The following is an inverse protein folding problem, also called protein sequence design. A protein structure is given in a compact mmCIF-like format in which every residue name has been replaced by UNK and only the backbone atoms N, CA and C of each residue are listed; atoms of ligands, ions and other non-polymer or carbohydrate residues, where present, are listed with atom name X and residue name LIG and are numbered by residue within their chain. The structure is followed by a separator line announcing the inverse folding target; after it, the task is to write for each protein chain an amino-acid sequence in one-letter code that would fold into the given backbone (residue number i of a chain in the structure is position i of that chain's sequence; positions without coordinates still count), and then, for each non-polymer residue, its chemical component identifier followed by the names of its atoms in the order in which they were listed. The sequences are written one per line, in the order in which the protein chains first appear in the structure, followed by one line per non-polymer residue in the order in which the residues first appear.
data_IF_667426209337
#
_entry.id   IF_667426209337
#
_cell.length_a   1.000
_cell.length_b   1.000
_cell.length_c   1.000
_cell.angle_alpha   90.00
_cell.angle_beta   90.00
_cell.angle_gamma   90.00
#
_symmetry.space_group_name_H-M   'P 1'
#
loop_
_entity.id
_entity.type
_entity.pdbx_description
1 polymer ?
#
# COMPACT_ATOMS: atom_id res chain seq x y z
N UNK A 1 -17.92 -10.58 14.50
CA UNK A 1 -17.33 -11.28 13.46
C UNK A 1 -16.77 -10.55 12.60
N UNK A 2 -17.19 -9.45 12.11
CA UNK A 2 -16.66 -8.96 10.56
C UNK A 2 -15.44 -8.15 11.57
N UNK A 3 -14.58 -8.01 12.88
CA UNK A 3 -13.54 -7.49 13.15
C UNK A 3 -12.57 -8.38 13.43
N UNK A 4 -13.21 -9.63 13.61
CA UNK A 4 -12.18 -10.88 13.76
C UNK A 4 -11.97 -11.06 12.06
N UNK A 5 -12.52 -11.43 11.59
CA UNK A 5 -12.26 -11.23 9.85
C UNK A 5 -11.29 -10.26 9.00
N UNK A 6 -11.61 -9.38 9.66
CA UNK A 6 -10.50 -8.12 9.07
C UNK A 6 -9.49 -8.43 9.58
N UNK A 7 -9.37 -8.15 10.72
CA UNK A 7 -7.86 -9.01 11.39
C UNK A 7 -6.89 -10.05 11.01
N UNK A 8 -7.73 -11.44 10.59
CA UNK A 8 -7.22 -12.10 10.15
C UNK A 8 -7.01 -11.90 8.25
N UNK A 9 -7.80 -11.06 7.27
CA UNK A 9 -7.84 -10.90 5.82
C UNK A 9 -6.36 -9.77 6.29
N UNK A 10 -6.16 -9.01 6.99
CA UNK A 10 -4.97 -8.19 7.32
C UNK A 10 -3.91 -9.12 7.45
N UNK A 11 -4.06 -9.80 8.44
CA UNK A 11 -2.56 -10.67 8.69
C UNK A 11 -2.33 -11.73 7.28
N UNK A 12 -3.27 -12.28 6.95
CA UNK A 12 -2.89 -13.12 5.39
C UNK A 12 -2.35 -12.01 4.85
N UNK A 13 -2.86 -10.54 4.50
CA UNK A 13 -2.68 -9.94 3.59
C UNK A 13 -1.02 -9.51 4.02
N UNK A 14 -0.58 -9.39 5.17
CA UNK A 14 1.01 -9.23 5.43
C UNK A 14 1.51 -10.09 5.29
N UNK A 15 1.35 -11.25 5.14
CA UNK A 15 2.16 -12.93 4.93
C UNK A 15 2.23 -12.64 3.76
N UNK A 16 1.56 -12.83 2.88
CA UNK A 16 1.45 -12.76 1.57
C UNK A 16 2.83 -11.62 1.17
N UNK A 17 2.52 -10.55 1.79
CA UNK A 17 3.26 -9.90 0.81
C UNK A 17 4.46 -9.83 1.61
N UNK A 18 4.92 -10.37 3.04
CA UNK A 18 6.18 -10.92 2.89
C UNK A 18 6.75 -12.24 1.97
N UNK A 19 6.04 -12.68 1.07
CA UNK A 19 6.85 -13.51 0.46
C UNK A 19 7.65 -12.71 -0.63
N UNK A 20 6.79 -11.55 -1.07
CA UNK A 20 7.73 -10.48 -1.96
C UNK A 20 8.77 -10.40 -1.56
N UNK A 21 8.83 -10.02 -0.12
CA UNK A 21 9.72 -8.62 0.67
C UNK A 21 11.05 -10.24 1.14
N UNK A 22 10.99 -11.32 1.40
CA UNK A 22 11.73 -11.95 1.47
C UNK A 22 12.59 -12.45 -0.23
N UNK A 23 12.10 -12.23 -0.95
CA UNK A 23 12.33 -12.26 -2.48
C UNK A 23 13.24 -10.97 -2.61
N UNK A 24 12.73 -10.05 -2.22
CA UNK A 24 13.33 -8.69 -2.44
C UNK A 24 14.94 -8.85 -1.60
N UNK A 25 14.78 -9.23 -0.30
CA UNK A 25 15.83 -8.98 0.53
C UNK A 25 17.18 -9.66 0.35
N UNK A 26 16.37 -11.33 -0.07
CA UNK A 26 17.99 -11.87 -1.43
C UNK A 26 18.18 -11.52 -2.59
N UNK A 27 17.28 -10.83 -3.12
CA UNK A 27 17.90 -10.03 -4.52
C UNK A 27 18.87 -8.72 -3.91
N UNK A 28 18.56 -8.28 -2.67
CA UNK A 28 19.71 -7.01 -2.47
C UNK A 28 20.73 -7.95 -1.75
N UNK A 29 20.90 -8.49 -1.18
CA UNK A 29 21.67 -9.31 -0.56
C UNK A 29 23.08 -10.24 -1.70
N UNK A 30 22.01 -10.87 -2.24
CA UNK A 30 23.29 -11.34 -3.89
C UNK A 30 23.39 -10.40 -4.45
N UNK A 31 23.02 -9.04 -4.93
CA UNK A 31 23.59 -8.21 -5.32
C UNK A 31 24.65 -7.14 -4.95
N UNK A 32 24.26 -7.30 -3.39
CA UNK A 32 25.63 -6.37 -2.71
C UNK A 32 26.79 -7.32 -2.79
N UNK A 33 26.38 -8.49 -2.61
CA UNK A 33 27.59 -9.35 -2.81
C UNK A 33 28.10 -9.23 -3.66
N UNK A 34 27.51 -9.35 -5.24
CA UNK A 34 28.23 -9.03 -6.92
C UNK A 34 28.45 -7.63 -6.72
N UNK A 35 28.28 -6.58 -5.52
CA UNK A 35 28.79 -5.47 -5.93
C UNK A 35 30.18 -5.35 -5.25
N UNK A 36 30.13 -6.45 -4.46
CA UNK A 36 31.25 -6.14 -3.45
C UNK A 36 32.57 -7.69 -4.37
N UNK A 37 32.54 -8.15 -5.19
CA UNK A 37 33.31 -8.92 -5.77
C UNK A 37 33.51 -8.23 -7.00
N UNK A 38 32.82 -7.86 -7.64
CA UNK A 38 32.87 -6.48 -8.85
C UNK A 38 34.32 -5.59 -8.62
N UNK A 39 33.66 -4.82 -7.10
CA UNK A 39 34.94 -4.17 -6.79
C UNK A 39 36.57 -4.44 -6.14
N UNK A 40 35.93 -6.10 -6.09
CA UNK A 40 37.54 -6.06 -5.56
C UNK A 40 38.37 -6.71 -6.91
N UNK A 41 37.46 -7.23 -8.03
CA UNK A 41 38.01 -7.50 -9.35
C UNK A 41 38.93 -6.39 -9.90
N UNK A 42 37.64 -5.15 -9.91
CA UNK A 42 38.47 -4.15 -10.24
C UNK A 42 39.53 -3.43 -9.72
N UNK A 43 39.50 -3.33 -7.85
CA UNK A 43 40.62 -2.96 -7.73
C UNK A 43 42.07 -3.81 -7.95
N UNK A 44 42.19 -5.19 -8.42
CA UNK A 44 43.18 -5.80 -9.14
C UNK A 44 43.89 -5.59 -10.22
N UNK A 45 43.01 -4.66 -11.05
CA UNK A 45 42.91 -4.10 -12.74
C UNK A 45 43.64 -2.88 -12.94
N UNK A 46 44.89 -2.41 -13.25
CA UNK A 46 45.42 -1.63 -13.58
C UNK A 46 44.59 0.33 -14.60
N UNK A 47 44.72 1.37 -13.83
CA UNK A 47 44.04 2.58 -13.67
C UNK A 47 43.92 3.26 -14.98
N UNK A 48 43.80 2.19 -15.96
CA UNK A 48 43.32 3.03 -17.60
C UNK A 48 41.95 2.33 -17.87
N UNK A 49 41.58 1.52 -17.33
CA UNK A 49 39.63 0.75 -17.87
C UNK A 49 38.60 1.44 -17.26
N UNK A 50 38.90 2.64 -16.31
CA UNK A 50 37.74 3.19 -15.03
C UNK A 50 36.68 3.65 -15.84
N UNK A 51 36.69 3.77 -17.45
CA UNK A 51 35.28 5.05 -18.19
C UNK A 51 34.50 4.20 -18.77
N UNK A 52 34.67 2.77 -18.96
CA UNK A 52 33.96 1.93 -19.67
C UNK A 52 33.00 0.69 -19.18
N UNK A 53 33.22 0.30 -17.56
CA UNK A 53 32.60 -0.71 -17.34
C UNK A 53 31.39 -0.48 -15.84
N UNK A 54 30.22 0.05 -16.23
CA UNK A 54 29.01 0.55 -15.70
C UNK A 54 28.77 -0.78 -15.73
N UNK A 55 28.70 -1.20 -14.77
CA UNK A 55 27.93 -2.60 -14.55
C UNK A 55 26.53 -2.50 -14.17
N UNK A 56 25.93 -2.09 -15.28
CA UNK A 56 24.29 -1.91 -15.32
C UNK A 56 23.49 -3.00 -15.05
N UNK A 57 23.89 -4.26 -14.86
CA UNK A 57 23.61 -5.44 -14.76
C UNK A 57 23.02 -5.72 -12.87
N UNK A 58 24.24 -5.22 -12.35
CA UNK A 58 24.14 -5.28 -10.64
C UNK A 58 23.53 -4.47 -9.90
N UNK A 59 23.22 -3.06 -10.71
CA UNK A 59 22.80 -1.82 -10.12
C UNK A 59 20.90 -2.46 -10.58
N UNK A 60 20.64 -2.81 -11.73
CA UNK A 60 19.25 -3.28 -12.34
C UNK A 60 18.74 -4.15 -11.26
N UNK A 61 19.51 -5.54 -10.75
CA UNK A 61 19.41 -6.45 -10.06
C UNK A 61 18.84 -5.25 -8.80
N UNK A 62 19.77 -4.90 -8.10
CA UNK A 62 20.06 -4.36 -6.81
C UNK A 62 18.79 -3.11 -6.79
N UNK A 63 18.20 -2.67 -7.69
CA UNK A 63 17.19 -1.82 -7.99
C UNK A 63 16.28 -2.41 -8.11
N UNK A 64 15.33 -3.72 -8.64
CA UNK A 64 14.48 -4.49 -8.19
C UNK A 64 14.35 -5.06 -7.01
N UNK A 65 15.59 -5.62 -6.16
CA UNK A 65 15.60 -6.20 -5.24
C UNK A 65 14.77 -5.25 -4.03
N UNK A 66 15.31 -3.64 -4.35
CA UNK A 66 14.98 -2.61 -3.29
C UNK A 66 13.51 -2.48 -3.24
N UNK A 67 13.05 -2.43 -4.63
CA UNK A 67 11.98 -1.77 -5.37
C UNK A 67 10.52 -3.00 -4.95
N UNK A 68 11.05 -4.19 -4.61
CA UNK A 68 10.21 -5.53 -4.24
C UNK A 68 10.22 -5.10 -2.62
N UNK A 69 11.30 -4.51 -1.75
CA UNK A 69 11.13 -4.22 -0.52
C UNK A 69 9.92 -3.36 -0.22
N UNK A 70 10.35 -1.90 -1.08
CA UNK A 70 9.48 -0.85 -1.08
C UNK A 70 7.70 -1.03 -0.81
N UNK A 71 7.59 -1.98 -2.02
CA UNK A 71 6.54 -2.99 -2.61
C UNK A 71 5.86 -3.56 -1.32
N UNK A 72 6.39 -4.09 -0.72
CA UNK A 72 6.21 -5.20 0.36
C UNK A 72 5.79 -4.00 1.92
N UNK A 73 6.87 -2.93 1.96
CA UNK A 73 6.37 -2.20 3.11
C UNK A 73 5.20 -1.18 2.75
N UNK A 74 4.41 -0.96 1.72
CA UNK A 74 3.57 -0.10 1.44
C UNK A 74 2.20 -1.36 1.71
N UNK A 75 2.60 -2.35 1.17
CA UNK A 75 1.85 -3.65 1.82
C UNK A 75 1.12 -4.17 2.94
N UNK A 76 2.49 -4.11 3.68
CA UNK A 76 2.18 -3.77 5.09
C UNK A 76 1.15 -2.33 5.85
N UNK A 77 1.97 -1.54 5.29
CA UNK A 77 1.20 -0.46 5.80
C UNK A 77 -0.10 0.15 5.51
N UNK A 78 -0.48 -0.80 3.93
CA UNK A 78 -2.06 -0.88 3.55
C UNK A 78 -2.88 -1.96 4.56
N UNK A 79 -2.36 -3.05 4.92
CA UNK A 79 -2.85 -3.78 5.40
C UNK A 79 -2.73 -2.99 7.33
N UNK A 80 -2.05 -2.29 7.93
CA UNK A 80 -1.96 -1.56 9.14
C UNK A 80 -2.98 -0.73 8.82
N UNK A 81 -3.05 0.31 8.50
CA UNK A 81 -3.84 1.34 8.05
C UNK A 81 -5.17 1.34 7.92
N UNK A 82 -5.44 -0.11 6.85
CA UNK A 82 -6.79 -0.27 6.52
C UNK A 82 -7.18 1.01 5.88
N UNK A 83 -7.46 2.23 5.56
CA UNK A 83 -7.65 3.36 4.56
C UNK A 83 -7.91 3.32 3.56
N UNK A 84 -9.37 3.57 2.99
CA UNK A 84 -9.37 3.19 1.54
C UNK A 84 -8.58 3.70 0.39
N UNK A 85 -7.62 5.23 1.26
CA UNK A 85 -6.16 6.01 0.08
C UNK A 85 -5.54 4.27 0.47
N UNK A 86 -4.55 4.20 0.97
CA UNK A 86 -3.16 3.62 1.01
C UNK A 86 -3.51 2.27 0.26
N UNK A 87 -5.05 1.01 0.82
CA UNK A 87 -5.87 0.41 -0.19
C UNK A 87 -5.41 -0.08 -1.47
N UNK A 88 -6.49 1.67 -2.12
CA UNK A 88 -6.32 1.40 -3.64
C UNK A 88 -5.05 2.42 -4.17
N UNK A 89 -3.74 2.80 -3.29
CA UNK A 89 -2.40 2.95 -3.68
C UNK A 89 -1.73 1.66 -4.16
N UNK A 90 -1.66 0.82 -3.24
CA UNK A 90 -0.91 -0.54 -3.32
C UNK A 90 -1.90 -1.28 -4.61
N UNK A 91 -3.17 -1.57 -4.60
CA UNK A 91 -3.80 -2.25 -5.43
C UNK A 91 -3.92 -1.92 -7.15
N UNK A 92 -3.52 -0.58 -7.48
CA UNK A 92 -2.87 0.13 -8.38
C UNK A 92 -1.47 0.09 -8.56
N UNK A 93 -0.57 -0.26 -7.37
CA UNK A 93 1.19 -0.81 -7.71
C UNK A 93 1.18 -1.99 -8.22
N UNK A 94 0.15 -3.07 -7.55
CA UNK A 94 0.09 -4.57 -7.80
C UNK A 94 -0.75 -4.84 -9.28
N UNK A 95 -1.27 -4.00 -9.62
CA UNK A 95 -1.73 -4.06 -11.11
C UNK A 95 -0.80 -3.49 -12.20
N UNK A 96 0.01 -2.47 -11.79
CA UNK A 96 1.10 -1.85 -12.46
C UNK A 96 1.98 -3.22 -12.45
N UNK A 97 2.44 -4.00 -11.44
CA UNK A 97 3.50 -5.39 -11.39
C UNK A 97 2.50 -6.05 -12.34
N UNK A 98 1.70 -6.69 -12.35
CA UNK A 98 1.11 -7.80 -12.88
C UNK A 98 0.81 -7.46 -14.75
N UNK A 99 0.57 -6.12 -15.08
CA UNK A 99 0.54 -5.89 -16.54
C UNK A 99 1.92 -5.55 -16.62
N UNK A 100 2.81 -4.88 -16.25
CA UNK A 100 4.87 -5.31 -16.47
C UNK A 100 5.20 -6.50 -16.70
N UNK A 101 4.68 -7.56 -15.57
CA UNK A 101 5.28 -8.99 -16.02
C UNK A 101 4.46 -9.92 -16.92
N UNK A 102 3.24 -9.28 -17.37
CA UNK A 102 2.50 -10.07 -18.79
C UNK A 102 3.03 -9.07 -19.58
N UNK A 103 3.34 -7.68 -19.90
CA UNK A 103 4.43 -7.40 -21.08
C UNK A 103 5.74 -7.91 -20.86
N UNK A 104 6.17 -8.03 -20.24
CA UNK A 104 7.87 -8.22 -20.08
C UNK A 104 7.50 -10.34 -20.38
N UNK A 105 6.87 -11.08 -19.88
CA UNK A 105 6.34 -12.34 -20.64
C UNK A 105 5.91 -12.29 -22.03
N UNK A 106 4.89 -11.59 -22.83
CA UNK A 106 4.61 -11.38 -23.76
C UNK A 106 5.87 -11.17 -24.61
N UNK A 107 6.72 -10.03 -24.62
CA UNK A 107 8.66 -9.72 -25.22
C UNK A 107 8.77 -10.32 -24.80
N UNK A 108 9.26 -11.34 -23.82
CA UNK A 108 10.45 -12.86 -24.43
C UNK A 108 9.82 -13.66 -25.28
N UNK A 109 8.32 -13.89 -24.83
CA UNK A 109 8.10 -15.24 -25.88
C UNK A 109 7.56 -14.31 -27.31
N UNK A 110 7.49 -13.16 -28.09
CA UNK A 110 6.97 -12.67 -28.95
C UNK A 110 8.32 -12.63 -29.67
N UNK A 111 8.90 -11.68 -28.97
CA UNK A 111 10.30 -11.36 -29.45
C UNK A 111 11.74 -12.49 -29.23
N UNK A 112 11.80 -13.34 -30.37
CA UNK A 112 12.70 -14.17 -29.80
C UNK A 112 14.55 -13.94 -30.01
N UNK A 113 14.31 -12.68 -30.04
CA UNK A 113 15.59 -11.91 -30.19
C UNK A 113 16.00 -10.67 -28.78
N UNK A 114 14.86 -10.89 -28.07
CA UNK A 114 14.72 -10.09 -27.17
C UNK A 114 15.96 -9.65 -25.86
N UNK A 115 17.09 -10.72 -26.39
CA UNK A 115 18.38 -10.73 -25.52
C UNK A 115 19.15 -9.42 -26.39
N UNK A 116 18.93 -9.60 -27.71
CA UNK A 116 20.19 -8.80 -28.21
C UNK A 116 20.01 -7.19 -27.93
N UNK A 117 18.43 -7.03 -27.63
CA UNK A 117 17.83 -5.56 -27.03
C UNK A 117 18.88 -5.03 -25.75
N UNK A 118 18.86 -6.09 -24.80
CA UNK A 118 20.11 -5.43 -23.57
C UNK A 118 21.55 -5.09 -23.86
N UNK A 119 21.91 -4.12 -23.01
CA UNK A 119 23.47 -3.99 -23.19
C UNK A 119 24.38 -4.65 -22.96
N UNK A 120 25.58 -4.71 -23.72
CA UNK A 120 26.84 -5.73 -22.92
C UNK A 120 26.90 -5.73 -21.58
N UNK A 121 26.96 -6.63 -20.99
CA UNK A 121 27.59 -6.43 -19.31
C UNK A 121 29.22 -6.89 -19.65
N UNK A 122 30.00 -5.78 -19.35
CA UNK A 122 31.54 -6.40 -19.21
C UNK A 122 31.53 -6.87 -17.81
N UNK A 123 30.72 -7.23 -16.88
CA UNK A 123 31.24 -7.94 -15.70
C UNK A 123 30.84 -9.48 -15.72
N UNK A 124 29.97 -9.95 -17.05
CA UNK A 124 30.10 -10.97 -17.04
C UNK A 124 29.01 -11.80 -16.60
N UNK A 125 28.82 -11.60 -15.25
CA UNK A 125 27.61 -11.67 -14.26
C UNK A 125 26.06 -11.85 -14.55
N UNK A 126 25.69 -10.84 -15.60
CA UNK A 126 24.84 -11.79 -16.62
C UNK A 126 24.85 -13.00 -17.08
N UNK A 127 25.61 -13.22 -17.70
CA UNK A 127 26.27 -14.32 -18.21
C UNK A 127 25.85 -15.70 -17.27
N UNK A 128 27.01 -15.56 -16.55
CA UNK A 128 26.48 -16.67 -15.08
C UNK A 128 25.28 -16.58 -14.77
N UNK A 129 24.34 -15.74 -14.37
CA UNK A 129 22.91 -15.92 -14.17
C UNK A 129 22.03 -16.03 -15.16
N UNK A 130 22.29 -15.84 -16.28
CA UNK A 130 21.41 -16.45 -17.08
C UNK A 130 21.51 -18.14 -17.62
N UNK A 131 22.93 -18.64 -17.15
CA UNK A 131 23.53 -19.93 -17.63
C UNK A 131 22.62 -20.76 -16.44
N UNK A 132 22.64 -20.01 -14.83
CA UNK A 132 22.09 -20.71 -13.97
C UNK A 132 20.13 -20.86 -13.93
N UNK A 133 19.69 -19.29 -14.83
CA UNK A 133 18.29 -19.58 -14.64
C UNK A 133 18.10 -20.64 -15.74
N UNK A 134 18.78 -20.76 -16.94
CA UNK A 134 18.71 -21.61 -17.96
C UNK A 134 18.40 -23.37 -17.44
N UNK A 135 19.52 -23.30 -16.89
CA UNK A 135 19.89 -24.85 -15.84
C UNK A 135 18.78 -25.61 -15.03
N UNK A 136 18.55 -24.12 -14.36
CA UNK A 136 17.37 -24.45 -13.35
C UNK A 136 15.48 -24.02 -13.54
N UNK A 137 15.36 -24.20 -14.95
CA UNK A 137 14.14 -22.90 -15.84
C UNK A 137 12.80 -23.66 -15.25
N UNK A 138 12.84 -24.60 -14.69
CA UNK A 138 11.57 -25.73 -14.22
C UNK A 138 11.34 -24.69 -12.93
N UNK A 139 12.47 -24.69 -11.74
CA UNK A 139 11.99 -23.97 -10.44
C UNK A 139 11.69 -22.27 -11.00
N UNK A 140 12.43 -21.71 -12.06
CA UNK A 140 12.37 -20.23 -12.27
C UNK A 140 10.53 -20.05 -12.78
N UNK A 141 10.15 -21.20 -13.34
CA UNK A 141 8.92 -21.01 -13.94
C UNK A 141 7.79 -21.46 -12.81
N UNK A 142 7.89 -21.96 -11.84
CA UNK A 142 7.60 -22.21 -10.75
C UNK A 142 7.28 -21.05 -9.99
N UNK A 143 8.44 -20.75 -9.50
CA UNK A 143 9.04 -19.51 -8.84
C UNK A 143 7.83 -18.04 -9.44
N UNK A 144 7.98 -17.96 -10.98
CA UNK A 144 7.18 -16.67 -11.66
C UNK A 144 5.64 -16.71 -11.24
N UNK A 145 5.09 -18.21 -11.57
CA UNK A 145 3.43 -18.97 -11.16
C UNK A 145 3.21 -18.17 -10.32
N UNK A 146 3.88 -18.51 -8.75
CA UNK A 146 3.80 -18.47 -7.76
C UNK A 146 3.08 -16.47 -7.52
N UNK A 147 4.50 -16.31 -7.89
CA UNK A 147 4.57 -14.50 -7.23
C UNK A 147 3.62 -13.83 -8.57
N UNK A 148 2.99 -14.35 -9.59
CA UNK A 148 1.98 -13.78 -9.93
C UNK A 148 0.25 -14.00 -9.34
N UNK A 149 0.26 -15.46 -8.86
CA UNK A 149 -1.03 -16.14 -8.06
C UNK A 149 -0.80 -15.32 -6.81
N UNK A 150 0.30 -14.75 -5.86
CA UNK A 150 0.62 -14.12 -4.31
C UNK A 150 0.03 -12.62 -4.77
N UNK A 151 0.47 -12.10 -6.15
CA UNK A 151 0.05 -10.48 -5.96
C UNK A 151 -1.49 -10.50 -6.41
N UNK A 152 -2.28 -11.40 -7.50
CA UNK A 152 -3.58 -11.60 -7.69
C UNK A 152 -3.90 -11.83 -6.43
N UNK A 153 -3.90 -12.62 -5.54
CA UNK A 153 -4.50 -12.99 -3.86
C UNK A 153 -4.38 -11.93 -3.15
N UNK A 154 -3.09 -10.79 -3.23
CA UNK A 154 -3.11 -9.82 -2.64
C UNK A 154 -4.02 -8.84 -2.88
N UNK A 155 -4.30 -9.10 -4.03
CA UNK A 155 -5.46 -7.97 -4.79
C UNK A 155 -6.53 -7.85 -4.16
N UNK A 156 -6.97 -9.79 -4.61
CA UNK A 156 -8.33 -9.82 -3.77
C UNK A 156 -8.57 -9.69 -2.17
N UNK A 157 -7.22 -9.87 -1.27
CA UNK A 157 -7.58 -9.64 0.02
C UNK A 157 -7.65 -8.00 0.49
N UNK A 158 -6.94 -7.03 -0.47
CA UNK A 158 -6.88 -5.92 -0.46
C UNK A 158 -8.20 -5.40 -0.81
N UNK A 159 -8.86 -5.89 -1.87
CA UNK A 159 -10.51 -5.45 -1.93
C UNK A 159 -11.77 -6.30 -1.15
N UNK A 160 -11.00 -7.13 -0.40
CA UNK A 160 -11.91 -7.73 0.52
C UNK A 160 -11.91 -6.85 1.94
N UNK A 161 -10.65 -6.69 2.41
CA UNK A 161 -10.46 -5.50 3.35
C UNK A 161 -11.02 -4.24 3.01
N UNK A 162 -11.22 -3.69 1.90
CA UNK A 162 -12.05 -2.38 1.10
C UNK A 162 -13.59 -2.28 1.29
N UNK A 163 -13.85 -3.58 0.93
CA UNK A 163 -15.26 -3.99 1.22
C UNK A 163 -15.92 -3.99 2.58
N UNK A 164 -14.85 -4.51 3.27
CA UNK A 164 -15.28 -4.42 5.15
C UNK A 164 -15.52 -3.19 5.26
N UNK A 165 -14.95 -2.35 5.05
CA UNK A 165 -15.13 -0.38 4.96
C UNK A 165 -14.55 -0.11 6.64
N UNK A 166 -14.39 0.83 7.59
CA UNK A 166 -13.61 1.36 8.33
C UNK A 166 -14.64 0.54 9.66
N UNK A 167 -14.20 -0.46 10.46
CA UNK A 167 -14.78 -0.39 11.49
C UNK A 167 -15.00 0.49 12.27
N UNK A 168 -16.48 0.71 13.22
CA UNK A 168 -16.30 1.63 14.31
C UNK A 168 -15.66 1.00 15.51
N UNK A 169 -15.12 0.46 15.32
CA UNK A 169 -13.84 0.13 16.65
C UNK A 169 -12.97 1.23 16.91
N UNK A 170 -12.81 2.35 16.40
CA UNK A 170 -11.89 3.53 16.69
C UNK A 170 -12.63 4.70 17.62
N UNK A 171 -13.95 3.81 18.16
CA UNK A 171 -14.85 4.94 18.97
C UNK A 171 -15.12 4.31 19.94
N UNK A 172 -14.88 3.02 20.24
CA UNK A 172 -15.06 2.18 21.69
C UNK A 172 -13.86 2.22 23.06
N UNK A 173 -12.56 2.52 22.33
CA UNK A 173 -11.63 2.61 23.21
C UNK A 173 -10.99 4.14 23.63
N UNK A 174 -11.93 5.14 23.26
CA UNK A 174 -11.52 6.08 23.68
C UNK A 174 -12.66 6.55 25.20
N UNK A 175 -13.15 5.90 25.64
CA UNK A 175 -13.67 6.33 26.81
C UNK A 175 -13.23 6.07 28.54
N UNK A 176 -11.93 5.81 28.07
CA UNK A 176 -11.32 6.16 29.66
C UNK A 176 -10.75 7.37 29.47
N UNK A 177 -11.62 8.52 29.95
CA UNK A 177 -11.22 9.70 30.58
C UNK A 177 -10.65 11.32 29.59
N UNK A 178 -11.98 11.70 28.56
CA UNK A 178 -12.12 13.02 28.91
C UNK A 178 -13.54 13.48 28.36
N UNK A 179 -14.16 13.76 29.07
CA UNK A 179 -15.56 14.58 28.31
C UNK A 179 -15.43 15.27 26.87
N UNK A 180 -16.40 15.02 25.48
CA UNK A 180 -15.98 15.99 24.64
C UNK A 180 -16.95 17.03 24.68
N UNK A 181 -16.08 18.45 24.98
CA UNK A 181 -16.56 19.91 24.48
C UNK A 181 -16.88 19.98 23.11
N UNK A 182 -17.67 19.52 22.33
CA UNK A 182 -18.50 19.69 20.98
C UNK A 182 -19.96 19.98 20.97
N UNK A 183 -20.35 21.58 21.56
CA UNK A 183 -21.22 21.96 21.39
C UNK A 183 -22.34 21.72 19.94
N UNK A 184 -23.47 21.46 19.91
CA UNK A 184 -23.83 21.49 18.86
C UNK A 184 -24.71 23.02 18.24
N UNK A 185 -24.23 23.44 17.48
CA UNK A 185 -24.65 24.52 16.63
C UNK A 185 -25.77 23.62 15.30
N UNK A 186 -26.94 24.14 15.97
CA UNK A 186 -28.30 24.62 14.87
C UNK A 186 -28.86 23.38 14.74
N UNK A 187 -29.94 23.28 15.47
CA UNK A 187 -30.81 22.45 15.54
C UNK A 187 -32.05 23.34 14.57
N UNK A 188 -32.50 22.70 13.22
CA UNK A 188 -33.75 23.41 12.60
C UNK A 188 -34.55 22.52 12.41
N UNK A 189 -35.50 23.03 13.74
CA UNK A 189 -36.87 22.10 14.07
C UNK A 189 -37.27 23.54 14.23
N UNK A 190 -38.42 24.17 13.40
CA UNK A 190 -39.37 25.60 13.58
C UNK A 190 -40.71 24.28 14.36
N UNK A 191 -40.48 24.54 15.08
CA UNK A 191 -41.74 24.02 16.04
C UNK A 191 -42.46 25.88 16.06
N UNK A 192 -43.93 25.33 14.96
CA UNK A 192 -44.66 26.40 15.13
C UNK A 192 -45.46 26.34 16.04
N UNK A 193 -46.12 27.77 16.41
CA UNK A 193 -46.81 27.78 18.25
C UNK A 193 -48.41 27.59 17.79
N UNK A 194 -48.86 26.87 18.45
CA UNK A 194 -50.45 26.55 18.18
C UNK A 194 -50.91 28.16 18.37
N UNK A 195 -51.75 28.69 17.61
CA UNK A 195 -52.84 29.65 17.38
C UNK A 195 -54.05 29.73 18.88
N UNK A 196 -54.00 30.70 19.48
CA UNK A 196 -55.24 30.56 20.92
C UNK A 196 -55.56 32.45 20.45
N UNK A 197 -56.83 32.36 19.62
CA UNK A 197 -57.19 33.65 19.80
C UNK A 197 -58.31 33.72 20.71
N UNK A 198 -57.90 34.41 21.92
CA UNK A 198 -58.86 34.93 22.82
C UNK A 198 -58.64 36.39 22.96
N UNK A 199 -59.89 37.11 23.05
CA UNK A 199 -60.24 38.70 23.24
C UNK A 199 -59.46 39.27 24.49
N UNK A 200 -59.17 40.49 24.38
CA UNK A 200 -58.50 41.41 25.17
C UNK A 200 -59.38 41.54 26.34
N UNK A 201 -58.54 41.57 27.50
CA UNK A 201 -58.95 42.67 28.58
C UNK A 201 -57.40 42.87 28.87
N UNK A 202 -57.34 44.38 28.91
CA UNK A 202 -56.79 45.08 29.28
C UNK A 202 -56.67 45.61 30.64
N UNK A 203 -55.74 45.13 31.60
CA UNK A 203 -55.65 46.27 32.76
C UNK A 203 -55.27 47.58 33.20
N UNK A 204 -55.60 48.28 32.88
CA UNK A 204 -55.42 49.63 33.35
C UNK A 204 -54.85 49.91 34.81
N UNK A 205 -54.12 50.53 34.67
CA UNK A 205 -53.31 50.84 36.36
C UNK A 205 -54.11 52.18 37.20
N UNK A 206 -53.59 52.04 38.82
CA UNK A 206 -54.26 53.07 39.83
C UNK A 206 -55.21 53.26 40.55
N UNK A 207 -54.98 52.72 41.62
CA UNK A 207 -54.94 53.73 43.26
C UNK A 207 -55.76 55.02 43.02
N UNK A 208 -56.90 54.65 43.98
CA UNK A 208 -56.87 55.97 45.40
C UNK A 208 -57.90 55.44 46.84
N UNK A 209 -57.94 55.30 47.34
CA UNK A 209 -58.77 55.22 48.28
C UNK A 209 -60.00 56.32 49.17
N UNK A 210 -60.99 56.32 49.45
CA UNK A 210 -62.12 57.00 50.59
C UNK A 210 -62.71 58.47 49.21
N UNK A 211 -64.15 58.67 49.84
CA UNK A 211 -65.01 58.88 51.24
C UNK A 211 -66.49 58.97 50.51
N UNK A 212 -67.38 58.23 51.41
CA UNK A 212 -68.55 58.60 51.91
C UNK A 212 -69.48 59.56 51.32
N UNK A 213 -70.62 59.35 50.64
CA UNK A 213 -71.71 59.60 51.23
C UNK A 213 -73.07 58.59 50.63
#
# INVERSE_FOLDING_TARGET
MAGIARTCLQSILKFVNSTLGLVGIAMVLYGLWMSRVWQRDMQDSSFDDFDSSAPWFIYTFLSIGVTLCLITCLGHISADCSNGFFLSCYMEIIFVLLLLETALAADILLNSDWEKDLPEDPTGRFHDFREFVESNFDFFKWIGMFIVLAQGFSMLLAMALRALGPSNESNYDIYDEHPPARLPLINHHLQQPPYVVGEPRFPMKNDAWNTNM
#
